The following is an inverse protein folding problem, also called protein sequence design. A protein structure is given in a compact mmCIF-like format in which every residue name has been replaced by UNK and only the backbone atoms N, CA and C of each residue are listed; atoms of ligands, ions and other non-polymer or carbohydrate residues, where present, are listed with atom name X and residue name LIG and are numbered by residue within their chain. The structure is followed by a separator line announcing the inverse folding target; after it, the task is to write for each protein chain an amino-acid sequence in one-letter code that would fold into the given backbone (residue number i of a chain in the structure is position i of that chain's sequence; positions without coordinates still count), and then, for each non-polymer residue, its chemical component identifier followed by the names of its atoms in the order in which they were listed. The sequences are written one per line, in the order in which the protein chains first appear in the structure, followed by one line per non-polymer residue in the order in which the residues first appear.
data_IF_103678976094
#
_entry.id   IF_103678976094
#
_cell.length_a   1.000
_cell.length_b   1.000
_cell.length_c   1.000
_cell.angle_alpha   90.00
_cell.angle_beta   90.00
_cell.angle_gamma   90.00
#
_symmetry.space_group_name_H-M   'P 1'
#
loop_
_entity.id
_entity.type
_entity.pdbx_description
1 polymer ?
#
# COMPACT_ATOMS: atom_id res chain seq x y z
N UNK A 1 -30.03 -57.58 -62.31
CA UNK A 1 -30.31 -56.88 -61.12
C UNK A 1 -28.96 -56.04 -60.48
N UNK A 2 -28.42 -55.08 -61.35
CA UNK A 2 -27.36 -54.31 -62.10
C UNK A 2 -27.25 -53.37 -61.02
N UNK A 3 -25.47 -53.47 -60.49
CA UNK A 3 -24.59 -53.20 -60.86
C UNK A 3 -24.35 -52.17 -60.87
N UNK A 4 -23.42 -51.42 -60.12
CA UNK A 4 -22.04 -50.46 -60.27
C UNK A 4 -22.56 -49.18 -61.15
N UNK A 5 -21.74 -48.08 -60.64
CA UNK A 5 -21.62 -46.81 -61.56
C UNK A 5 -21.13 -45.39 -60.94
N UNK A 6 -20.22 -44.41 -61.27
CA UNK A 6 -19.96 -43.18 -60.45
C UNK A 6 -19.31 -42.39 -62.04
N UNK A 7 -20.05 -41.16 -62.26
CA UNK A 7 -19.28 -40.05 -63.10
C UNK A 7 -20.73 -39.18 -62.92
N UNK A 8 -20.75 -37.65 -62.86
CA UNK A 8 -19.57 -36.87 -62.66
C UNK A 8 -20.44 -35.45 -63.86
N UNK A 9 -19.86 -34.36 -63.81
CA UNK A 9 -19.63 -33.25 -64.86
C UNK A 9 -21.34 -32.93 -64.84
N UNK A 10 -21.33 -31.38 -64.32
CA UNK A 10 -21.39 -29.77 -64.93
C UNK A 10 -22.73 -29.68 -65.34
N UNK A 11 -23.72 -28.72 -65.26
CA UNK A 11 -23.47 -27.27 -66.57
C UNK A 11 -24.18 -26.08 -65.30
N UNK A 12 -24.21 -25.24 -66.65
CA UNK A 12 -23.76 -23.65 -65.64
C UNK A 12 -25.09 -22.95 -66.29
N UNK A 13 -24.81 -21.84 -65.94
CA UNK A 13 -25.77 -20.34 -66.23
C UNK A 13 -26.66 -19.86 -65.04
N UNK A 14 -26.66 -18.76 -64.52
CA UNK A 14 -25.80 -17.53 -65.28
C UNK A 14 -26.66 -16.05 -64.40
N UNK A 15 -25.92 -14.97 -64.93
CA UNK A 15 -26.52 -13.60 -64.58
C UNK A 15 -26.61 -12.78 -63.50
N UNK A 16 -25.44 -11.79 -63.65
CA UNK A 16 -25.45 -10.40 -62.64
C UNK A 16 -26.07 -9.67 -63.76
N UNK A 17 -26.29 -7.91 -63.46
CA UNK A 17 -25.71 -7.25 -63.08
C UNK A 17 -25.63 -6.11 -62.48
N UNK A 18 -24.73 -5.45 -61.80
CA UNK A 18 -24.55 -3.63 -61.52
C UNK A 18 -25.43 -2.49 -61.55
N UNK A 19 -25.17 -2.00 -60.16
CA UNK A 19 -24.80 -0.90 -60.01
C UNK A 19 -25.91 1.02 -60.25
N UNK A 20 -25.73 1.71 -59.30
CA UNK A 20 -25.58 2.90 -59.01
C UNK A 20 -25.74 3.62 -58.02
N UNK A 21 -25.63 4.81 -57.83
CA UNK A 21 -24.68 6.02 -57.88
C UNK A 21 -24.13 7.13 -56.55
N UNK A 22 -23.08 7.24 -56.31
CA UNK A 22 -22.77 8.67 -56.68
C UNK A 22 -23.63 10.23 -56.66
N UNK A 23 -23.64 11.04 -55.81
CA UNK A 23 -22.39 11.82 -55.38
C UNK A 23 -22.28 12.84 -54.72
N UNK A 24 -21.28 13.51 -53.87
CA UNK A 24 -20.40 14.57 -53.21
C UNK A 24 -21.92 15.36 -52.33
N UNK A 25 -21.25 16.08 -51.01
CA UNK A 25 -19.88 17.18 -51.73
C UNK A 25 -19.29 17.68 -50.09
N UNK A 26 -17.93 18.54 -50.26
CA UNK A 26 -17.35 18.67 -49.12
C UNK A 26 -17.57 20.62 -48.29
N UNK A 27 -17.27 20.69 -47.29
CA UNK A 27 -16.78 22.17 -46.75
C UNK A 27 -15.40 22.09 -45.74
N UNK A 28 -14.77 22.45 -45.69
CA UNK A 28 -13.92 22.62 -44.78
C UNK A 28 -13.69 24.15 -43.97
N UNK A 29 -13.11 24.24 -42.56
CA UNK A 29 -12.70 24.88 -42.01
C UNK A 29 -11.88 24.50 -40.23
N UNK A 30 -11.09 25.18 -40.38
CA UNK A 30 -9.72 24.68 -39.45
C UNK A 30 -9.66 25.57 -38.16
N UNK A 31 -9.54 24.58 -37.12
CA UNK A 31 -8.95 25.24 -35.74
C UNK A 31 -8.27 24.80 -35.15
N UNK A 32 -6.26 24.81 -34.66
CA UNK A 32 -6.05 23.76 -34.20
C UNK A 32 -6.62 23.43 -32.60
N UNK A 33 -6.78 22.46 -32.21
CA UNK A 33 -6.82 21.80 -30.34
C UNK A 33 -6.57 21.08 -29.95
N UNK A 34 -5.37 20.62 -29.68
CA UNK A 34 -4.48 19.66 -28.83
C UNK A 34 -5.21 18.70 -28.20
N UNK A 35 -5.45 17.46 -29.08
CA UNK A 35 -5.73 15.98 -28.63
C UNK A 35 -4.88 15.63 -27.01
N UNK A 36 -5.48 15.57 -26.31
CA UNK A 36 -4.65 14.58 -25.38
C UNK A 36 -5.82 12.98 -25.45
N UNK A 37 -4.82 12.43 -25.69
CA UNK A 37 -4.75 10.80 -25.74
C UNK A 37 -5.20 10.11 -24.35
N UNK A 38 -6.29 9.52 -23.95
CA UNK A 38 -6.23 8.53 -22.96
C UNK A 38 -5.61 7.19 -23.43
N UNK A 39 -4.55 7.14 -22.54
CA UNK A 39 -4.19 5.71 -22.94
C UNK A 39 -3.91 5.04 -21.33
N UNK A 40 -4.34 3.79 -21.36
CA UNK A 40 -4.68 2.86 -20.74
C UNK A 40 -4.03 1.78 -19.89
N UNK A 41 -4.11 1.77 -18.58
CA UNK A 41 -3.97 0.44 -18.42
C UNK A 41 -2.99 0.18 -17.17
N UNK A 42 -2.79 0.75 -16.48
CA UNK A 42 -1.90 0.31 -14.83
C UNK A 42 -2.45 -0.49 -14.46
N UNK A 43 -2.53 -1.93 -13.81
CA UNK A 43 -3.00 -2.85 -12.64
C UNK A 43 -2.61 -2.31 -11.43
N UNK A 44 -3.06 -1.52 -10.59
CA UNK A 44 -3.15 -1.08 -9.41
C UNK A 44 -4.18 -1.36 -8.65
N UNK A 45 -4.58 -2.49 -8.03
CA UNK A 45 -5.61 -2.69 -7.43
C UNK A 45 -6.79 -1.62 -6.52
N UNK A 46 -7.26 -0.63 -7.46
CA UNK A 46 -8.17 -0.18 -7.38
C UNK A 46 -9.29 -0.45 -6.53
N UNK A 47 -9.75 -0.34 -5.16
CA UNK A 47 -10.89 -0.59 -4.34
C UNK A 47 -11.92 0.20 -5.20
N UNK A 48 -12.66 -0.15 -5.84
CA UNK A 48 -14.09 0.49 -6.35
C UNK A 48 -14.87 0.33 -5.68
N UNK A 49 -15.97 0.91 -4.79
CA UNK A 49 -16.91 0.99 -4.02
C UNK A 49 -17.72 1.30 -4.83
N UNK A 50 -18.67 0.69 -5.32
CA UNK A 50 -20.23 1.52 -6.31
C UNK A 50 -20.90 1.09 -5.08
N UNK A 51 -21.53 2.22 -4.60
CA UNK A 51 -22.64 2.89 -4.00
C UNK A 51 -23.93 3.56 -4.35
N UNK A 52 -24.90 3.37 -4.38
CA UNK A 52 -25.83 3.75 -4.98
C UNK A 52 -26.18 5.14 -4.69
N UNK A 53 -26.92 6.34 -5.37
CA UNK A 53 -27.74 7.19 -4.96
C UNK A 53 -28.99 6.39 -4.15
N UNK A 54 -29.37 7.31 -2.84
CA UNK A 54 -30.61 6.90 -2.33
C UNK A 54 -30.36 8.34 -1.77
N UNK A 55 -31.36 9.28 -1.57
CA UNK A 55 -31.64 10.87 -1.13
C UNK A 55 -32.84 10.52 -0.52
N UNK A 56 -32.89 11.11 1.22
CA UNK A 56 -33.70 11.30 1.66
C UNK A 56 -33.30 12.36 2.96
N UNK A 57 -34.04 12.70 3.90
CA UNK A 57 -33.93 14.38 4.09
C UNK A 57 -33.85 14.93 4.91
N UNK A 58 -33.31 16.26 4.87
CA UNK A 58 -33.07 17.11 6.16
C UNK A 58 -34.20 17.51 7.28
N UNK A 59 -34.25 17.03 8.39
CA UNK A 59 -35.02 17.21 9.07
C UNK A 59 -34.09 18.52 10.49
N UNK A 60 -34.35 19.54 9.95
CA UNK A 60 -33.62 20.97 11.23
C UNK A 60 -34.40 20.43 12.56
N UNK A 61 -33.92 20.34 13.15
CA UNK A 61 -34.20 20.82 14.93
C UNK A 61 -33.22 21.15 16.02
N UNK A 62 -33.20 22.77 16.39
CA UNK A 62 -32.51 23.26 17.21
C UNK A 62 -32.16 22.41 18.95
N UNK A 63 -30.49 22.71 19.00
CA UNK A 63 -30.96 22.73 20.34
C UNK A 63 -29.42 23.64 20.71
N UNK A 64 -30.01 24.89 21.07
CA UNK A 64 -29.09 25.65 21.68
C UNK A 64 -28.21 25.30 23.20
N UNK A 65 -27.15 25.28 23.23
CA UNK A 65 -26.49 25.37 24.68
C UNK A 65 -25.11 26.16 24.86
N UNK A 66 -25.32 27.70 25.19
CA UNK A 66 -24.61 28.74 26.00
C UNK A 66 -22.86 28.86 25.14
N UNK A 67 -23.06 30.05 25.09
CA UNK A 67 -21.37 29.98 25.30
C UNK A 67 -20.80 30.71 26.38
N UNK A 68 -20.11 30.49 27.10
CA UNK A 68 -19.39 31.26 27.73
C UNK A 68 -17.45 31.15 28.24
N UNK A 69 -17.09 32.49 28.21
CA UNK A 69 -15.79 32.82 27.40
C UNK A 69 -14.91 32.04 28.66
N UNK A 70 -13.77 31.51 28.28
CA UNK A 70 -12.50 31.32 29.15
C UNK A 70 -11.64 32.26 29.38
N UNK A 71 -11.20 32.76 30.93
CA UNK A 71 -10.28 33.52 30.80
C UNK A 71 -9.13 33.33 31.05
N UNK A 72 -7.73 34.26 30.10
CA UNK A 72 -6.61 34.73 31.01
C UNK A 72 -5.67 33.89 30.74
N UNK A 73 -4.95 33.43 30.04
CA UNK A 73 -3.40 34.14 30.30
C UNK A 73 -2.56 33.30 31.47
N UNK A 74 -1.75 32.46 31.23
CA UNK A 74 -0.38 32.66 32.39
C UNK A 74 0.94 32.90 32.11
N UNK A 75 1.86 33.54 32.15
CA UNK A 75 3.63 34.03 32.01
C UNK A 75 3.88 33.07 31.46
N UNK A 76 4.94 33.56 30.49
CA UNK A 76 5.62 32.31 29.72
C UNK A 76 6.68 31.82 30.33
N UNK A 77 6.49 29.87 30.29
CA UNK A 77 8.40 29.54 30.67
C UNK A 77 8.25 29.55 29.11
N UNK A 78 9.64 29.70 28.75
CA UNK A 78 10.45 29.61 27.26
C UNK A 78 10.92 27.85 26.69
N UNK A 79 9.69 27.59 26.19
CA UNK A 79 10.68 26.19 25.30
C UNK A 79 12.09 26.39 25.18
N UNK A 80 12.57 25.01 25.40
CA UNK A 80 13.91 25.03 24.68
C UNK A 80 14.04 25.01 23.69
N UNK A 81 14.98 25.54 22.83
CA UNK A 81 15.14 26.33 21.81
C UNK A 81 15.29 24.77 21.27
N UNK A 82 15.08 23.99 19.74
CA UNK A 82 15.91 23.12 19.15
C UNK A 82 16.45 24.13 17.88
N UNK A 83 17.70 23.64 17.77
CA UNK A 83 18.58 24.88 16.53
C UNK A 83 17.84 24.47 15.14
N UNK A 84 17.31 24.32 14.40
CA UNK A 84 16.92 24.45 13.08
C UNK A 84 16.18 25.31 12.80
N UNK A 85 15.28 26.32 13.53
CA UNK A 85 14.31 26.85 12.32
C UNK A 85 15.25 28.31 12.78
N UNK A 86 16.14 28.85 13.62
CA UNK A 86 16.77 30.18 14.61
C UNK A 86 17.69 31.18 13.50
N UNK A 87 18.09 30.28 12.22
CA UNK A 87 19.13 30.65 11.64
C UNK A 87 19.14 31.66 10.45
N UNK A 88 17.89 31.86 9.88
CA UNK A 88 17.17 33.14 9.14
C UNK A 88 16.60 34.25 9.63
N UNK A 89 16.88 35.41 9.46
CA UNK A 89 16.76 37.20 10.05
C UNK A 89 17.51 37.48 10.83
N UNK A 90 18.96 37.54 10.21
CA UNK A 90 19.86 38.53 10.19
C UNK A 90 20.83 38.66 9.52
N UNK A 91 20.72 39.15 7.58
CA UNK A 91 22.07 39.37 6.97
C UNK A 91 21.83 40.49 6.22
N UNK A 92 22.90 41.04 6.25
CA UNK A 92 22.79 42.40 5.68
C UNK A 92 23.44 42.39 3.76
N UNK A 93 22.46 43.07 2.97
CA UNK A 93 22.03 42.74 1.90
C UNK A 93 23.89 42.78 1.02
N UNK A 94 24.16 41.44 -0.28
CA UNK A 94 25.12 41.49 -0.67
C UNK A 94 24.76 41.15 -2.38
N UNK A 95 25.13 41.50 -3.38
CA UNK A 95 24.66 40.83 -4.75
C UNK A 95 24.67 39.79 -5.14
N UNK A 96 25.39 39.08 -4.40
CA UNK A 96 25.35 37.72 -4.84
C UNK A 96 24.88 36.44 -3.95
N UNK A 97 24.17 37.34 -3.46
CA UNK A 97 22.90 36.29 -2.04
C UNK A 97 21.52 35.57 -3.33
N UNK A 98 21.00 36.58 -4.08
CA UNK A 98 20.14 36.12 -4.62
C UNK A 98 19.37 35.29 -5.36
N UNK A 99 20.65 34.50 -5.88
CA UNK A 99 20.42 33.17 -7.10
C UNK A 99 20.45 31.99 -5.74
N UNK A 100 20.76 32.90 -4.51
CA UNK A 100 20.65 31.00 -3.19
C UNK A 100 19.33 31.33 -2.53
N UNK A 101 18.88 32.90 -2.77
CA UNK A 101 17.76 33.28 -1.72
C UNK A 101 16.58 32.81 -2.07
N UNK A 102 16.64 33.02 -3.88
CA UNK A 102 15.52 32.43 -4.70
C UNK A 102 15.00 31.19 -4.70
N UNK A 103 16.12 30.40 -4.33
CA UNK A 103 16.27 29.23 -4.47
C UNK A 103 15.72 28.20 -3.18
N UNK A 104 16.03 28.83 -1.92
CA UNK A 104 15.49 28.84 -0.83
C UNK A 104 13.85 29.15 -0.73
N UNK A 105 13.46 29.82 -0.99
CA UNK A 105 12.32 30.63 -1.56
C UNK A 105 11.50 29.69 -1.68
N UNK A 106 11.77 29.09 -3.60
CA UNK A 106 10.78 28.27 -4.16
C UNK A 106 11.35 26.78 -3.37
N UNK A 107 11.94 26.08 -2.94
CA UNK A 107 12.06 25.23 -1.83
C UNK A 107 10.81 25.42 -0.91
N UNK A 108 10.39 26.51 -0.14
CA UNK A 108 9.68 26.56 0.50
C UNK A 108 8.25 26.75 0.40
N UNK A 109 8.29 27.26 -0.54
CA UNK A 109 6.79 27.47 -1.40
C UNK A 109 6.58 26.32 -1.76
N UNK A 110 7.63 25.20 -2.31
CA UNK A 110 7.24 23.45 -2.90
C UNK A 110 6.52 22.96 -1.18
N UNK A 111 7.03 23.26 -0.60
CA UNK A 111 6.92 22.74 1.19
C UNK A 111 5.46 23.22 1.76
N UNK A 112 5.11 24.64 1.46
CA UNK A 112 3.73 25.13 1.71
C UNK A 112 2.85 24.78 0.67
N UNK A 113 2.91 24.64 -0.45
CA UNK A 113 2.35 23.53 -1.38
C UNK A 113 1.44 22.55 -1.03
N UNK A 114 2.70 22.07 -0.67
CA UNK A 114 2.44 20.14 -0.30
C UNK A 114 1.91 20.00 1.30
N UNK A 115 2.12 20.74 2.41
CA UNK A 115 1.16 20.68 3.31
C UNK A 115 0.19 21.49 3.67
N UNK A 116 0.06 22.08 2.35
CA UNK A 116 -1.66 22.57 2.21
C UNK A 116 -2.63 21.66 1.89
N UNK A 117 -2.00 21.26 0.73
CA UNK A 117 -3.11 19.86 0.41
C UNK A 117 -3.21 18.82 1.30
N UNK A 118 -2.12 18.58 2.28
CA UNK A 118 -2.30 17.78 3.38
C UNK A 118 -3.36 18.36 3.92
N UNK A 119 -3.21 19.25 4.83
CA UNK A 119 -4.46 20.34 5.64
C UNK A 119 -5.70 20.19 4.89
N UNK A 120 -5.88 20.33 3.88
CA UNK A 120 -7.03 20.12 3.06
C UNK A 120 -7.56 18.82 2.77
N UNK A 121 -6.95 17.87 3.26
CA UNK A 121 -7.32 16.44 3.52
C UNK A 121 -7.74 16.06 2.27
N UNK A 122 -7.24 16.71 0.63
CA UNK A 122 -7.05 16.62 -0.90
C UNK A 122 -8.63 16.70 -1.06
N UNK A 123 -9.39 17.31 -0.27
CA UNK A 123 -10.59 18.66 -0.57
C UNK A 123 -10.03 19.47 -0.96
N UNK A 124 -9.60 19.99 -2.39
CA UNK A 124 -9.15 21.28 -2.99
C UNK A 124 -10.48 21.96 -3.25
N UNK A 125 -11.98 21.95 -2.74
CA UNK A 125 -12.56 22.71 -2.84
C UNK A 125 -12.89 23.73 -1.19
N UNK A 126 -12.32 23.09 -0.37
CA UNK A 126 -11.78 23.76 1.11
C UNK A 126 -13.43 23.54 1.93
N UNK A 127 -13.98 22.71 1.84
CA UNK A 127 -15.39 22.09 2.09
C UNK A 127 -15.24 21.56 3.10
N UNK A 128 -13.98 21.12 3.64
CA UNK A 128 -14.03 19.92 5.26
C UNK A 128 -14.14 18.79 4.70
N UNK A 129 -15.06 18.33 3.82
CA UNK A 129 -14.89 16.90 3.34
C UNK A 129 -14.00 16.08 2.87
N UNK A 130 -13.34 16.21 3.06
CA UNK A 130 -11.85 15.61 2.44
C UNK A 130 -11.76 14.45 3.40
N UNK A 131 -10.02 13.13 3.07
CA UNK A 131 -10.06 12.34 4.02
C UNK A 131 -8.73 12.97 5.22
N UNK A 132 -9.13 11.90 6.16
CA UNK A 132 -8.38 12.54 7.30
C UNK A 132 -6.49 12.36 6.98
N UNK A 133 -6.14 13.37 7.51
CA UNK A 133 -4.81 13.91 7.66
C UNK A 133 -3.88 12.89 7.60
N UNK A 134 -4.09 11.68 8.43
CA UNK A 134 -3.26 10.27 8.11
C UNK A 134 -3.58 9.57 6.73
N UNK A 135 -5.01 9.52 6.15
CA UNK A 135 -4.88 9.12 4.93
C UNK A 135 -4.43 10.02 4.03
N UNK A 136 -4.72 11.41 3.80
CA UNK A 136 -3.79 12.66 2.54
C UNK A 136 -2.16 12.15 3.11
N UNK A 137 -1.45 11.73 3.92
CA UNK A 137 0.02 11.86 4.23
C UNK A 137 0.19 9.89 3.16
N UNK A 138 -0.78 9.34 3.62
CA UNK A 138 -0.45 7.68 3.30
C UNK A 138 -0.78 7.98 1.76
N UNK A 139 -1.74 8.60 1.11
CA UNK A 139 -2.09 8.83 -0.27
C UNK A 139 -0.59 9.93 -1.32
N UNK A 140 0.11 10.88 0.00
CA UNK A 140 0.84 11.66 -0.72
C UNK A 140 2.40 10.90 -0.97
N UNK A 141 2.92 10.01 -0.13
CA UNK A 141 3.60 9.00 -0.17
C UNK A 141 3.58 8.10 -1.50
N UNK A 142 2.21 7.38 -1.31
CA UNK A 142 2.16 6.24 -2.21
C UNK A 142 2.12 7.73 -3.66
N UNK A 143 1.77 8.52 -4.07
CA UNK A 143 2.06 9.04 -4.96
C UNK A 143 3.15 9.85 -5.22
N UNK A 144 4.16 9.94 -4.46
CA UNK A 144 4.98 10.62 -4.52
C UNK A 144 6.52 9.08 -5.24
N UNK A 145 5.75 8.11 -4.38
CA UNK A 145 6.03 6.62 -4.68
C UNK A 145 6.12 6.50 -6.56
N UNK A 146 4.92 6.31 -6.74
CA UNK A 146 4.21 6.36 -8.42
C UNK A 146 4.61 7.34 -9.38
N UNK A 147 5.03 8.89 -8.64
CA UNK A 147 5.47 10.00 -9.83
C UNK A 147 7.09 9.53 -9.80
N UNK A 148 7.76 9.50 -8.88
CA UNK A 148 9.80 8.77 -8.63
C UNK A 148 9.68 7.35 -9.52
N UNK A 149 9.47 6.38 -8.99
CA UNK A 149 9.57 5.05 -9.46
C UNK A 149 8.69 4.22 -10.56
N UNK A 150 7.12 5.00 -10.72
CA UNK A 150 6.13 4.13 -11.57
C UNK A 150 6.93 4.15 -12.95
N UNK A 151 8.27 5.17 -13.46
CA UNK A 151 8.13 5.09 -14.95
C UNK A 151 9.57 4.74 -14.66
N UNK A 152 10.23 4.15 -14.38
CA UNK A 152 11.39 3.40 -13.97
C UNK A 152 11.48 1.96 -13.91
N UNK A 153 10.97 1.59 -14.99
CA UNK A 153 10.94 0.08 -15.43
C UNK A 153 11.91 -0.71 -15.87
N UNK A 154 13.22 -0.48 -15.28
CA UNK A 154 14.19 -0.63 -15.75
C UNK A 154 15.40 -0.88 -14.61
N UNK A 155 16.24 -1.75 -14.66
CA UNK A 155 17.45 -1.97 -13.68
C UNK A 155 18.64 -0.96 -14.29
N UNK A 156 18.34 0.37 -14.16
CA UNK A 156 19.19 1.70 -14.76
C UNK A 156 19.33 2.16 -13.19
N UNK A 157 19.99 2.95 -13.08
CA UNK A 157 19.97 3.61 -11.87
C UNK A 157 19.06 5.13 -12.10
N UNK A 158 18.83 5.62 -10.99
CA UNK A 158 17.36 6.50 -10.39
C UNK A 158 18.54 7.49 -10.76
N UNK A 159 17.78 8.56 -11.88
CA UNK A 159 18.53 10.24 -11.99
C UNK A 159 18.15 10.57 -10.84
N UNK A 160 19.88 11.55 -10.85
CA UNK A 160 20.47 12.04 -9.80
C UNK A 160 19.34 12.94 -9.12
N UNK A 161 18.28 14.46 -10.13
CA UNK A 161 17.15 15.24 -9.74
C UNK A 161 15.80 14.13 -9.16
N UNK A 162 15.95 13.15 -9.56
CA UNK A 162 14.50 12.49 -8.92
C UNK A 162 15.04 11.74 -7.80
N UNK A 163 16.05 11.09 -7.42
CA UNK A 163 16.79 10.86 -6.04
C UNK A 163 17.13 11.82 -5.08
N UNK A 164 17.28 13.31 -5.28
CA UNK A 164 17.35 14.47 -4.78
C UNK A 164 15.82 14.49 -4.64
N UNK A 165 14.88 14.49 -5.17
CA UNK A 165 13.13 14.91 -5.17
C UNK A 165 12.86 13.93 -4.34
N UNK A 166 13.16 12.31 -4.53
CA UNK A 166 12.71 11.26 -3.65
C UNK A 166 12.58 11.81 -2.19
N UNK A 167 14.53 12.35 -1.69
CA UNK A 167 14.93 12.32 -0.46
C UNK A 167 13.85 13.64 0.33
N UNK A 168 14.41 14.43 -0.56
CA UNK A 168 13.37 16.05 -0.44
C UNK A 168 12.09 15.78 0.37
N UNK A 169 11.31 15.10 -0.54
CA UNK A 169 9.62 15.17 -0.37
C UNK A 169 9.51 14.17 0.39
N UNK A 170 10.32 12.86 0.62
CA UNK A 170 10.17 12.15 1.93
C UNK A 170 10.47 12.42 3.03
N UNK A 171 11.46 13.44 3.16
CA UNK A 171 12.25 14.13 4.53
C UNK A 171 10.73 15.07 4.99
N UNK A 172 10.19 15.74 3.89
CA UNK A 172 9.11 16.47 4.49
C UNK A 172 8.01 15.76 5.42
N UNK A 173 7.42 14.85 4.50
CA UNK A 173 6.29 13.72 5.15
C UNK A 173 7.30 13.19 6.81
N UNK A 174 8.36 12.56 6.63
CA UNK A 174 8.76 12.21 7.80
C UNK A 174 9.31 13.21 8.82
N UNK A 175 9.08 14.53 8.77
CA UNK A 175 9.20 15.52 9.53
C UNK A 175 8.43 15.43 10.72
N UNK A 176 6.85 15.16 10.19
CA UNK A 176 6.16 14.98 11.13
C UNK A 176 6.19 14.44 12.14
N UNK A 177 7.10 13.02 12.02
CA UNK A 177 7.42 12.21 13.01
C UNK A 177 8.24 12.57 14.15
N UNK A 178 9.18 13.66 13.84
CA UNK A 178 9.86 14.10 15.19
C UNK A 178 8.94 14.96 15.88
N UNK A 179 7.55 15.20 15.67
CA UNK A 179 6.70 15.90 16.20
C UNK A 179 5.82 15.02 17.41
N UNK A 180 5.84 13.98 16.81
CA UNK A 180 4.64 12.89 17.70
C UNK A 180 5.44 11.95 18.76
N UNK A 181 5.16 12.55 19.76
CA UNK A 181 5.98 12.43 21.07
C UNK A 181 4.84 11.69 22.32
N UNK A 182 5.55 10.95 23.04
CA UNK A 182 4.67 10.31 23.99
C UNK A 182 5.53 11.44 25.54
N UNK A 183 4.46 12.15 26.59
CA UNK A 183 5.05 12.47 27.82
C UNK A 183 5.27 11.32 28.62
N UNK A 184 6.15 11.39 29.19
CA UNK A 184 6.61 10.27 30.29
C UNK A 184 7.40 11.61 31.51
N UNK A 185 7.02 10.84 32.50
CA UNK A 185 7.44 11.37 34.32
C UNK A 185 9.22 11.43 33.87
N UNK A 186 9.66 12.09 34.55
CA UNK A 186 10.77 12.30 34.85
C UNK A 186 11.37 12.82 35.99
N UNK A 187 12.63 12.68 36.07
CA UNK A 187 13.19 13.37 37.80
C UNK A 187 14.01 14.43 37.20
N UNK A 188 14.06 15.50 37.54
CA UNK A 188 15.08 16.26 37.54
C UNK A 188 15.37 17.55 38.72
N UNK A 189 17.01 17.26 38.86
CA UNK A 189 17.62 18.08 40.00
C UNK A 189 17.95 19.60 39.77
N UNK A 190 17.25 20.43 40.56
CA UNK A 190 16.98 22.03 40.18
C UNK A 190 18.81 22.08 40.48
N UNK A 191 19.00 23.36 40.70
CA UNK A 191 20.71 23.28 40.98
C UNK A 191 20.46 23.66 42.93
N UNK A 192 19.91 23.46 43.82
CA UNK A 192 20.15 23.36 44.64
C UNK A 192 19.61 22.11 45.19
N UNK A 193 20.01 20.85 44.25
CA UNK A 193 20.03 19.54 44.69
C UNK A 193 18.61 19.35 45.19
N UNK A 194 17.50 19.96 44.72
CA UNK A 194 16.10 19.10 45.12
C UNK A 194 15.43 18.74 43.73
N UNK A 195 15.14 17.27 43.62
CA UNK A 195 15.11 16.35 43.01
C UNK A 195 13.14 16.86 42.32
N UNK A 196 13.03 17.34 41.20
CA UNK A 196 11.49 17.39 40.91
C UNK A 196 11.04 16.71 39.89
N UNK A 197 9.48 16.06 39.94
CA UNK A 197 9.24 14.86 39.14
C UNK A 197 8.56 15.94 37.77
N UNK A 198 9.07 16.58 36.53
CA UNK A 198 8.92 17.05 35.47
C UNK A 198 8.12 16.08 34.30
N UNK A 199 7.29 16.41 33.57
CA UNK A 199 6.79 15.69 32.38
C UNK A 199 7.71 16.07 30.95
N UNK A 200 8.62 15.10 30.55
CA UNK A 200 9.34 15.15 29.60
C UNK A 200 8.91 14.46 28.22
N UNK A 201 9.14 15.06 27.20
CA UNK A 201 8.73 14.64 25.83
C UNK A 201 10.14 13.48 25.30
N UNK A 202 9.21 12.68 24.80
CA UNK A 202 10.35 11.38 23.35
C UNK A 202 9.62 11.11 22.72
N UNK A 203 10.60 11.03 21.88
CA UNK A 203 9.78 10.14 20.10
C UNK A 203 8.78 9.08 20.69
N UNK A 204 7.64 9.19 20.04
CA UNK A 204 6.84 7.63 20.10
C UNK A 204 7.31 6.06 19.83
N UNK A 205 7.37 5.26 20.86
CA UNK A 205 7.45 4.09 20.72
C UNK A 205 7.72 3.71 19.29
N UNK A 206 6.87 3.26 18.77
CA UNK A 206 6.85 2.70 17.40
C UNK A 206 7.39 3.55 16.47
N UNK A 207 7.38 4.82 16.35
CA UNK A 207 8.36 5.97 15.54
C UNK A 207 9.60 5.54 15.83
N UNK A 208 10.23 5.79 16.97
CA UNK A 208 11.60 5.65 16.92
C UNK A 208 12.13 4.56 17.23
N UNK A 209 11.47 2.94 16.88
CA UNK A 209 11.80 2.04 16.58
C UNK A 209 11.71 1.88 14.87
N UNK A 210 10.90 2.00 13.99
CA UNK A 210 10.76 1.75 12.96
C UNK A 210 10.75 2.69 12.19
N UNK A 211 11.13 3.77 12.29
CA UNK A 211 11.69 5.02 11.53
C UNK A 211 13.08 4.82 11.18
N UNK A 212 13.77 4.61 12.27
CA UNK A 212 15.26 4.46 11.68
C UNK A 212 15.73 3.12 10.89
N UNK A 213 14.55 1.97 11.05
CA UNK A 213 14.78 1.06 10.49
C UNK A 213 14.39 0.91 8.80
N UNK A 214 13.26 1.82 8.16
CA UNK A 214 12.64 2.41 6.53
C UNK A 214 13.87 3.10 6.02
N UNK A 215 14.17 3.96 6.94
CA UNK A 215 15.28 4.74 6.37
C UNK A 215 16.01 3.88 6.09
N UNK A 216 17.28 2.81 6.68
CA UNK A 216 17.85 2.08 6.62
C UNK A 216 18.06 1.43 5.27
N UNK A 217 16.51 0.88 5.00
CA UNK A 217 15.82 0.04 3.88
C UNK A 217 15.88 0.85 2.86
N UNK A 218 15.37 1.58 2.93
CA UNK A 218 15.57 3.23 1.42
C UNK A 218 16.81 3.24 1.17
N UNK A 219 17.58 3.44 1.58
CA UNK A 219 19.03 4.12 1.92
C UNK A 219 19.92 2.51 1.35
N UNK A 220 19.55 1.79 1.74
CA UNK A 220 20.22 -0.15 1.14
C UNK A 220 19.26 0.20 -0.57
N UNK A 221 18.25 -0.15 -0.74
CA UNK A 221 17.47 0.15 -1.91
C UNK A 221 18.01 1.60 -3.27
N UNK A 222 17.71 2.24 -2.96
CA UNK A 222 19.07 3.62 -3.63
C UNK A 222 20.09 3.28 -3.58
N UNK A 223 21.01 2.86 -2.75
CA UNK A 223 22.16 2.11 -3.07
C UNK A 223 22.37 1.08 -4.01
N UNK A 224 21.44 0.41 -3.83
CA UNK A 224 21.49 -1.15 -4.88
C UNK A 224 21.11 -0.94 -6.15
N UNK A 225 20.51 0.52 -6.52
CA UNK A 225 20.19 1.06 -8.06
C UNK A 225 21.27 1.86 -8.28
N UNK A 226 22.07 1.92 -7.62
CA UNK A 226 23.51 3.32 -7.80
C UNK A 226 24.61 2.44 -8.05
N UNK A 227 24.74 2.35 -9.90
CA UNK A 227 25.83 1.11 -10.75
C UNK A 227 26.45 2.37 -11.41
N UNK A 228 27.54 2.29 -11.72
CA UNK A 228 28.52 3.08 -13.02
C UNK A 228 27.38 2.62 -13.93
N UNK A 229 26.93 2.80 -14.87
CA UNK A 229 26.37 2.36 -16.11
C UNK A 229 27.62 2.34 -17.31
N UNK A 230 28.35 1.99 -17.76
CA UNK A 230 29.10 1.43 -18.90
C UNK A 230 28.22 2.10 -20.04
N UNK A 231 27.66 2.53 -20.60
CA UNK A 231 27.10 2.56 -21.90
C UNK A 231 27.35 1.74 -22.97
N UNK A 232 26.61 0.28 -22.64
CA UNK A 232 26.94 -0.90 -23.87
C UNK A 232 25.59 -0.69 -24.84
N UNK A 233 25.92 -0.50 -25.90
CA UNK A 233 24.78 -0.46 -27.25
C UNK A 233 24.52 -1.85 -27.06
N UNK A 234 23.41 -2.08 -26.38
CA UNK A 234 22.87 -3.68 -26.36
C UNK A 234 22.36 -3.79 -27.79
N UNK A 235 22.54 -4.24 -28.94
CA UNK A 235 21.81 -4.47 -30.46
C UNK A 235 20.11 -5.55 -29.46
N UNK A 236 19.16 -4.66 -30.25
CA UNK A 236 17.73 -6.02 -30.08
C UNK A 236 17.83 -7.07 -30.50
N UNK A 237 17.73 -8.20 -29.69
CA UNK A 237 17.51 -9.31 -30.11
C UNK A 237 15.97 -9.63 -29.95
N UNK A 238 14.90 -10.06 -30.97
CA UNK A 238 13.82 -10.56 -30.31
C UNK A 238 13.75 -11.84 -29.78
N UNK A 239 13.81 -11.67 -28.23
CA UNK A 239 13.65 -13.36 -27.65
C UNK A 239 12.51 -13.83 -27.68
N UNK A 240 12.13 -15.08 -27.89
CA UNK A 240 10.91 -15.50 -27.90
C UNK A 240 10.15 -15.95 -26.95
N UNK A 241 9.03 -15.89 -26.86
CA UNK A 241 8.13 -15.93 -25.51
C UNK A 241 8.04 -15.26 -24.69
N UNK A 242 7.15 -13.78 -24.58
CA UNK A 242 6.80 -13.59 -23.23
C UNK A 242 5.91 -14.27 -22.30
N UNK A 243 5.97 -13.84 -21.03
CA UNK A 243 4.33 -13.96 -20.47
C UNK A 243 3.57 -12.64 -20.89
N UNK A 244 2.87 -13.09 -21.40
CA UNK A 244 2.23 -12.35 -22.36
C UNK A 244 1.42 -10.82 -21.49
N UNK A 245 1.34 -11.30 -20.39
CA UNK A 245 0.36 -10.23 -19.11
C UNK A 245 1.59 -9.04 -18.76
N UNK A 246 2.50 -9.10 -19.31
CA UNK A 246 3.16 -7.27 -18.98
C UNK A 246 4.29 -6.67 -20.01
N UNK A 247 2.97 -7.23 -21.64
CA UNK A 247 3.78 -6.29 -22.70
C UNK A 247 3.80 -4.57 -22.08
N UNK A 248 3.66 -4.14 -21.23
CA UNK A 248 4.13 -2.27 -21.05
C UNK A 248 5.73 -2.75 -20.81
N UNK A 249 6.01 -3.77 -20.32
CA UNK A 249 7.47 -3.73 -19.58
C UNK A 249 8.83 -3.58 -20.82
N UNK A 250 9.67 -2.84 -20.61
CA UNK A 250 11.02 -3.14 -21.58
C UNK A 250 11.23 -4.14 -21.75
N UNK A 251 11.86 -4.83 -23.14
CA UNK A 251 12.01 -6.08 -22.74
C UNK A 251 13.80 -5.98 -22.25
N UNK A 252 14.42 -7.16 -21.66
CA UNK A 252 16.00 -7.32 -21.08
C UNK A 252 16.49 -7.46 -22.54
N UNK A 253 17.35 -6.68 -22.30
CA UNK A 253 18.47 -7.11 -23.43
C UNK A 253 19.82 -8.19 -23.08
N UNK A 254 20.58 -9.37 -23.36
CA UNK A 254 21.43 -9.95 -22.98
C UNK A 254 22.33 -9.95 -24.44
N UNK A 255 23.88 -9.49 -24.39
CA UNK A 255 25.14 -9.89 -25.14
C UNK A 255 24.52 -11.17 -25.70
N UNK A 256 24.96 -11.54 -27.00
CA UNK A 256 24.63 -12.98 -27.86
C UNK A 256 25.32 -14.03 -27.02
N UNK A 257 26.03 -13.76 -26.26
CA UNK A 257 26.88 -14.95 -25.81
C UNK A 257 26.38 -14.77 -24.26
N UNK A 258 25.24 -14.48 -23.75
CA UNK A 258 25.13 -13.95 -22.63
C UNK A 258 25.94 -12.87 -21.42
N UNK A 259 25.57 -13.54 -20.47
CA UNK A 259 26.12 -12.05 -19.46
C UNK A 259 27.67 -13.07 -18.57
N UNK A 260 28.32 -12.53 -18.46
CA UNK A 260 29.66 -12.99 -17.66
C UNK A 260 29.32 -13.14 -16.70
N UNK A 261 30.27 -13.80 -15.95
CA UNK A 261 30.38 -14.70 -14.63
C UNK A 261 30.44 -13.71 -13.80
N UNK A 262 31.07 -12.88 -13.90
CA UNK A 262 30.76 -11.72 -13.13
C UNK A 262 29.82 -10.86 -13.18
N UNK A 263 29.14 -10.64 -14.11
CA UNK A 263 27.91 -9.71 -14.08
C UNK A 263 26.74 -10.98 -13.45
N UNK A 264 26.78 -12.42 -13.68
CA UNK A 264 25.54 -13.33 -13.40
C UNK A 264 25.77 -13.01 -11.66
N UNK A 265 26.85 -13.17 -10.93
CA UNK A 265 26.94 -13.45 -9.89
C UNK A 265 26.92 -12.00 -8.86
N UNK A 266 27.04 -10.43 -9.67
CA UNK A 266 27.02 -9.41 -9.29
C UNK A 266 25.29 -9.29 -9.24
N UNK A 267 24.62 -10.05 -10.16
CA UNK A 267 23.16 -9.61 -10.04
C UNK A 267 22.44 -10.65 -9.31
N UNK A 268 22.85 -11.86 -8.80
CA UNK A 268 22.25 -12.92 -7.85
C UNK A 268 22.14 -11.86 -6.87
N UNK A 269 23.60 -11.76 -6.43
CA UNK A 269 23.83 -10.83 -5.16
C UNK A 269 23.01 -9.20 -4.53
N UNK A 270 22.37 -9.07 -6.08
CA UNK A 270 21.98 -7.54 -5.41
C UNK A 270 20.45 -8.11 -5.49
N UNK A 271 19.97 -9.01 -6.39
CA UNK A 271 18.58 -9.93 -5.91
C UNK A 271 18.45 -10.35 -4.25
N UNK A 272 19.92 -11.10 -3.96
CA UNK A 272 18.91 -11.44 -2.90
C UNK A 272 18.97 -10.73 -1.51
N UNK A 273 20.07 -9.41 -1.82
CA UNK A 273 19.81 -8.15 -1.22
C UNK A 273 18.14 -7.54 -1.40
N UNK A 274 18.07 -7.21 -2.13
CA UNK A 274 16.77 -6.85 -2.22
C UNK A 274 15.56 -7.60 -1.84
N UNK A 275 15.50 -9.15 -2.07
CA UNK A 275 14.89 -9.86 -1.38
C UNK A 275 14.72 -9.76 0.24
N UNK A 276 16.06 -9.62 0.20
CA UNK A 276 15.88 -9.40 1.95
C UNK A 276 15.48 -8.08 2.36
N UNK A 277 15.79 -6.36 1.51
CA UNK A 277 14.79 -5.54 2.07
C UNK A 277 13.38 -6.03 1.90
N UNK A 278 12.92 -6.50 1.03
CA UNK A 278 11.18 -6.99 0.44
C UNK A 278 10.48 -7.45 1.41
N UNK A 279 11.25 -8.77 2.24
CA UNK A 279 10.99 -9.47 3.49
C UNK A 279 11.47 -8.84 4.74
N UNK A 280 11.88 -7.74 4.88
CA UNK A 280 12.18 -6.64 6.22
C UNK A 280 10.83 -6.04 6.05
N UNK A 281 11.11 -5.17 4.89
CA UNK A 281 9.67 -4.15 4.43
C UNK A 281 8.00 -4.40 4.95
N UNK A 282 7.99 -5.88 4.07
CA UNK A 282 7.02 -6.74 4.45
C UNK A 282 6.67 -6.92 5.83
N UNK A 283 7.41 -7.22 6.61
CA UNK A 283 7.65 -7.56 8.01
C UNK A 283 6.98 -6.10 8.99
N UNK A 284 7.55 -4.93 8.69
CA UNK A 284 7.67 -4.50 9.37
C UNK A 284 5.64 -3.69 8.96
N UNK A 285 5.63 -3.60 7.45
CA UNK A 285 4.50 -3.26 7.47
C UNK A 285 2.98 -3.96 7.85
N UNK A 286 3.02 -5.31 8.19
CA UNK A 286 2.15 -6.43 8.79
C UNK A 286 2.91 -6.19 10.30
N UNK A 287 3.62 -5.77 10.91
CA UNK A 287 3.60 -5.43 12.51
C UNK A 287 2.83 -4.30 12.52
N UNK A 288 2.98 -3.06 11.69
CA UNK A 288 2.14 -1.84 12.04
C UNK A 288 0.97 -1.59 11.88
N UNK A 289 0.80 -2.58 10.88
CA UNK A 289 -1.04 -3.10 10.24
C UNK A 289 -1.78 -3.80 11.30
N UNK A 290 -1.15 -4.69 12.26
CA UNK A 290 -1.72 -5.38 13.30
C UNK A 290 -1.61 -4.71 14.54
N UNK A 291 -0.95 -4.08 14.47
CA UNK A 291 -0.87 -2.44 15.63
C UNK A 291 -1.85 -1.75 15.60
N UNK A 292 -2.37 -1.42 14.03
CA UNK A 292 -3.79 -0.53 13.75
C UNK A 292 -4.92 -0.74 14.29
N UNK A 293 -5.78 0.40 14.80
CA UNK A 293 -7.28 -0.13 15.31
C UNK A 293 -7.92 -0.59 14.05
N UNK A 294 -9.03 -1.46 14.50
CA UNK A 294 -9.95 -1.89 13.44
C UNK A 294 -11.58 -0.90 13.73
N UNK A 295 -11.71 -0.59 12.27
CA UNK A 295 -12.64 0.39 12.06
C UNK A 295 -13.76 -0.41 12.97
N UNK A 296 -14.17 0.82 13.82
CA UNK A 296 -15.96 0.44 14.11
C UNK A 296 -17.29 -0.33 12.59
N UNK A 297 -17.08 0.63 11.74
CA UNK A 297 -17.60 0.33 10.38
C UNK A 297 -17.50 -0.93 9.95
N UNK A 298 -16.31 -1.28 9.82
CA UNK A 298 -15.59 -3.20 9.54
C UNK A 298 -16.47 -4.11 10.37
N UNK A 299 -16.44 -3.31 11.98
CA UNK A 299 -17.14 -4.73 13.14
C UNK A 299 -18.62 -4.49 12.57
N UNK A 300 -19.36 -3.38 12.22
CA UNK A 300 -20.68 -3.32 12.27
C UNK A 300 -20.87 -4.06 11.04
N UNK A 301 -20.28 -4.28 10.11
CA UNK A 301 -20.42 -4.82 8.44
C UNK A 301 -20.33 -6.68 9.29
N UNK A 302 -19.32 -7.18 9.76
CA UNK A 302 -19.50 -8.31 9.86
C UNK A 302 -20.43 -8.98 10.33
N UNK A 303 -20.91 -10.69 9.59
CA UNK A 303 -21.94 -11.55 9.70
C UNK A 303 -21.91 -11.80 11.09
N UNK A 304 -23.53 -12.09 11.17
CA UNK A 304 -23.56 -12.77 13.13
C UNK A 304 -23.07 -13.95 13.33
N UNK A 305 -22.65 -14.51 12.35
CA UNK A 305 -21.56 -16.13 12.93
C UNK A 305 -20.68 -16.23 11.61
N UNK A 306 -19.69 -16.72 12.64
CA UNK A 306 -17.92 -16.92 11.81
C UNK A 306 -18.33 -18.27 11.23
N UNK A 307 -18.98 -19.12 11.44
CA UNK A 307 -19.48 -20.84 10.78
C UNK A 307 -20.30 -20.19 9.51
N UNK A 308 -20.86 -19.05 9.19
CA UNK A 308 -21.21 -18.93 7.97
C UNK A 308 -20.73 -18.21 7.00
N UNK A 309 -19.25 -18.05 7.20
CA UNK A 309 -18.55 -17.47 6.66
C UNK A 309 -17.44 -18.01 6.56
N UNK A 310 -16.59 -18.79 7.33
CA UNK A 310 -15.98 -20.25 6.63
C UNK A 310 -16.48 -21.29 6.52
N UNK A 311 -17.55 -21.60 6.35
CA UNK A 311 -18.59 -22.57 6.13
C UNK A 311 -18.59 -24.08 6.90
N UNK A 312 -19.26 -24.97 6.96
CA UNK A 312 -19.51 -25.88 7.50
C UNK A 312 -18.47 -26.85 7.49
N UNK A 313 -17.70 -27.15 6.56
CA UNK A 313 -16.25 -27.72 6.83
C UNK A 313 -15.33 -27.56 7.27
N UNK A 314 -15.41 -26.14 7.00
CA UNK A 314 -13.88 -25.87 7.87
C UNK A 314 -14.12 -25.69 8.82
N UNK A 315 -15.27 -25.28 9.57
CA UNK A 315 -16.07 -24.79 10.93
C UNK A 315 -15.36 -25.99 11.62
N UNK A 316 -16.07 -27.21 11.10
CA UNK A 316 -16.20 -28.77 11.86
C UNK A 316 -14.94 -28.78 12.20
N UNK A 317 -13.73 -28.86 11.28
CA UNK A 317 -12.37 -29.16 11.80
C UNK A 317 -11.91 -28.15 12.48
N UNK A 318 -11.74 -27.04 12.23
CA UNK A 318 -11.57 -25.80 13.81
C UNK A 318 -12.44 -26.27 14.91
N UNK A 319 -13.77 -26.75 15.02
CA UNK A 319 -13.90 -27.23 16.08
C UNK A 319 -13.66 -28.74 16.94
N UNK A 320 -13.27 -29.49 16.06
CA UNK A 320 -13.41 -30.82 16.26
C UNK A 320 -12.06 -31.57 16.63
N UNK A 321 -11.23 -30.61 16.39
CA UNK A 321 -9.49 -31.27 17.11
C UNK A 321 -9.18 -31.18 18.62
N UNK A 322 -9.11 -31.89 19.10
CA UNK A 322 -8.19 -31.90 20.47
C UNK A 322 -7.04 -31.18 20.00
N UNK A 323 -6.48 -31.60 19.16
CA UNK A 323 -5.11 -30.78 18.22
C UNK A 323 -5.45 -30.16 16.81
N UNK A 324 -5.35 -29.19 16.73
CA UNK A 324 -5.77 -28.46 15.55
C UNK A 324 -4.36 -28.32 14.62
N UNK A 325 -4.27 -28.59 13.48
CA UNK A 325 -3.27 -28.13 12.76
C UNK A 325 -3.57 -27.48 11.48
N UNK A 326 -3.30 -26.45 11.48
CA UNK A 326 -3.61 -25.53 9.98
C UNK A 326 -2.88 -25.96 9.07
N UNK A 327 -2.09 -26.39 8.79
CA UNK A 327 -1.58 -27.26 7.33
C UNK A 327 -2.10 -28.31 6.91
N UNK A 328 -2.57 -29.29 7.86
CA UNK A 328 -3.43 -30.35 7.03
C UNK A 328 -4.66 -29.35 6.53
N UNK A 329 -5.37 -28.41 7.23
CA UNK A 329 -6.75 -27.74 6.86
C UNK A 329 -6.30 -27.19 5.68
N UNK A 330 -5.42 -26.63 5.38
CA UNK A 330 -4.47 -26.03 4.12
C UNK A 330 -4.64 -26.90 3.05
N UNK A 331 -3.76 -28.07 3.44
CA UNK A 331 -3.74 -29.42 2.45
C UNK A 331 -4.94 -29.62 1.85
N UNK A 332 -6.37 -29.48 2.43
CA UNK A 332 -7.29 -30.39 2.15
C UNK A 332 -8.25 -29.10 1.34
N UNK A 333 -7.87 -27.87 1.77
CA UNK A 333 -8.28 -26.61 0.63
C UNK A 333 -7.89 -26.59 -0.55
N UNK A 334 -8.33 -26.86 -1.70
CA UNK A 334 -8.19 -26.82 -2.84
C UNK A 334 -7.88 -25.26 -3.37
N UNK A 335 -7.21 -24.66 -2.73
CA UNK A 335 -6.53 -22.69 -3.05
C UNK A 335 -5.70 -22.52 -4.41
N UNK A 336 -6.17 -22.84 -5.42
CA UNK A 336 -5.39 -23.28 -6.97
C UNK A 336 -4.66 -21.62 -7.00
N UNK A 337 -5.20 -20.55 -7.04
CA UNK A 337 -4.79 -19.21 -6.97
C UNK A 337 -5.03 -18.44 -6.07
N UNK A 338 -3.76 -16.76 -5.69
CA UNK A 338 -3.84 -16.09 -4.95
C UNK A 338 -5.25 -15.73 -4.74
N UNK A 339 -5.91 -14.86 -5.72
CA UNK A 339 -7.47 -14.89 -5.70
C UNK A 339 -8.17 -15.58 -4.36
N UNK A 340 -8.34 -16.75 -4.78
CA UNK A 340 -8.87 -18.10 -3.64
C UNK A 340 -7.92 -18.12 -2.25
N UNK A 341 -6.88 -17.66 -2.33
CA UNK A 341 -6.62 -17.60 -1.12
C UNK A 341 -6.73 -16.47 -0.11
N UNK A 342 -6.69 -15.31 -1.21
CA UNK A 342 -6.98 -13.90 -0.64
C UNK A 342 -8.71 -14.17 0.11
N UNK A 343 -9.46 -14.13 -0.76
CA UNK A 343 -10.98 -14.78 -0.16
C UNK A 343 -11.22 -15.44 0.94
N UNK A 344 -9.98 -16.54 1.07
CA UNK A 344 -9.90 -17.33 2.13
C UNK A 344 -9.24 -16.42 3.11
N UNK A 345 -8.55 -16.08 3.36
CA UNK A 345 -8.16 -14.72 4.10
C UNK A 345 -9.11 -14.28 4.70
N UNK A 346 -9.70 -13.41 3.90
CA UNK A 346 -10.68 -12.16 4.33
C UNK A 346 -12.13 -13.23 4.98
N UNK A 347 -12.36 -14.31 4.88
CA UNK A 347 -13.02 -15.16 5.37
C UNK A 347 -12.80 -15.75 6.62
N UNK A 348 -11.44 -15.75 6.58
CA UNK A 348 -10.67 -16.20 8.05
C UNK A 348 -10.85 -15.63 8.76
N UNK A 349 -10.82 -13.91 8.42
CA UNK A 349 -10.18 -12.76 9.48
C UNK A 349 -11.39 -12.33 9.98
N UNK A 350 -12.73 -12.10 9.28
CA UNK A 350 -14.33 -11.86 9.31
C UNK A 350 -14.49 -13.11 10.24
N UNK A 351 -14.26 -14.27 10.66
CA UNK A 351 -14.69 -15.02 11.63
C UNK A 351 -13.94 -15.27 13.00
N UNK A 352 -12.92 -14.62 12.58
CA UNK A 352 -11.83 -14.62 13.87
C UNK A 352 -12.06 -13.43 14.42
N UNK A 353 -12.65 -12.34 14.03
CA UNK A 353 -13.40 -11.12 14.50
C UNK A 353 -14.73 -11.28 15.22
N UNK A 354 -15.51 -11.77 14.39
CA UNK A 354 -16.84 -12.36 14.66
C UNK A 354 -16.91 -13.57 16.16
N UNK A 355 -15.66 -14.10 16.37
CA UNK A 355 -15.44 -14.78 17.27
C UNK A 355 -15.31 -14.23 18.68
N UNK A 356 -13.99 -13.45 18.32
CA UNK A 356 -13.30 -12.38 19.01
C UNK A 356 -14.27 -11.03 20.16
N UNK A 357 -15.48 -10.81 19.12
CA UNK A 357 -16.43 -10.11 19.53
C UNK A 357 -17.60 -11.14 20.69
N UNK A 358 -18.04 -12.08 20.07
CA UNK A 358 -18.88 -12.84 21.20
C UNK A 358 -18.57 -13.43 22.15
N UNK A 359 -17.23 -13.47 22.41
CA UNK A 359 -16.42 -13.62 23.30
C UNK A 359 -15.88 -12.38 24.70
N UNK A 360 -16.02 -11.66 24.01
CA UNK A 360 -15.77 -10.38 24.50
C UNK A 360 -17.38 -9.35 25.29
N UNK A 361 -18.37 -9.75 24.26
CA UNK A 361 -19.54 -8.90 24.18
C UNK A 361 -20.36 -9.16 25.45
N UNK A 362 -20.12 -9.80 26.37
CA UNK A 362 -20.84 -9.97 27.84
C UNK A 362 -20.35 -9.36 29.11
N UNK A 363 -19.29 -8.66 28.43
CA UNK A 363 -17.92 -7.51 29.92
C UNK A 363 -18.77 -5.71 29.89
N UNK A 364 -19.92 -5.86 28.87
CA UNK A 364 -20.31 -5.01 28.79
C UNK A 364 -22.13 -4.61 28.29
N UNK A 365 -23.25 -4.03 29.31
CA UNK A 365 -25.04 -4.14 29.01
C UNK A 365 -25.57 -5.53 28.94
N UNK A 366 -25.17 -6.09 29.42
CA UNK A 366 -26.79 -7.05 30.27
C UNK A 366 -27.07 -6.83 31.95
N UNK A 367 -28.20 -6.88 32.42
CA UNK A 367 -28.99 -7.26 33.41
C UNK A 367 -28.37 -8.04 34.09
N UNK A 368 -28.56 -7.68 35.61
CA UNK A 368 -27.69 -8.75 36.88
C UNK A 368 -28.63 -10.09 37.13
N UNK A 369 -29.33 -10.45 36.76
CA UNK A 369 -30.32 -11.67 36.47
C UNK A 369 -30.70 -12.60 35.61
N UNK A 370 -30.34 -12.25 34.67
CA UNK A 370 -29.86 -13.32 33.03
C UNK A 370 -29.17 -13.95 33.67
N UNK A 371 -28.29 -13.75 33.86
CA UNK A 371 -26.49 -13.88 34.14
C UNK A 371 -26.05 -15.35 35.18
N UNK A 372 -26.89 -15.36 36.00
CA UNK A 372 -27.07 -16.90 36.94
C UNK A 372 -27.09 -18.14 36.24
N UNK A 373 -28.00 -17.94 35.41
CA UNK A 373 -28.62 -18.71 34.35
C UNK A 373 -28.07 -19.54 33.24
N UNK A 374 -27.79 -18.27 32.24
CA UNK A 374 -27.21 -19.01 31.26
C UNK A 374 -25.64 -19.31 31.61
N UNK A 375 -24.79 -18.46 32.91
CA UNK A 375 -23.58 -18.88 32.79
C UNK A 375 -22.91 -20.11 32.88
N UNK A 376 -23.58 -20.82 33.15
CA UNK A 376 -23.20 -22.60 32.94
C UNK A 376 -23.22 -22.92 31.80
N UNK A 377 -24.12 -22.69 30.87
CA UNK A 377 -23.74 -23.01 29.48
C UNK A 377 -23.14 -22.10 28.46
N UNK A 378 -22.83 -21.07 28.78
CA UNK A 378 -22.70 -19.88 27.45
C UNK A 378 -21.02 -19.47 28.29
N UNK A 379 -20.11 -20.11 29.92
CA UNK A 379 -18.43 -19.92 29.75
C UNK A 379 -18.08 -21.09 28.22
N UNK A 380 -19.12 -22.23 28.74
CA UNK A 380 -18.21 -23.52 27.45
C UNK A 380 -18.30 -22.96 26.22
N UNK A 381 -19.72 -22.28 25.78
CA UNK A 381 -19.55 -21.40 24.33
C UNK A 381 -18.78 -20.12 24.16
N UNK A 382 -18.01 -19.41 25.33
CA UNK A 382 -17.17 -18.51 25.07
C UNK A 382 -15.99 -18.98 25.22
N UNK A 383 -15.60 -19.72 26.09
CA UNK A 383 -14.17 -20.73 25.80
C UNK A 383 -13.85 -21.30 24.20
N UNK A 384 -15.23 -21.76 23.49
CA UNK A 384 -14.83 -22.38 22.68
C UNK A 384 -14.97 -21.23 21.06
N UNK A 385 -15.07 -19.83 21.45
CA UNK A 385 -15.12 -18.73 20.87
C UNK A 385 -13.79 -18.48 21.17
N UNK A 386 -13.48 -18.37 21.87
CA UNK A 386 -11.86 -18.15 22.28
C UNK A 386 -10.96 -18.83 21.34
N UNK A 387 -10.88 -20.31 21.54
CA UNK A 387 -10.19 -20.98 21.13
C UNK A 387 -10.10 -20.78 19.59
N UNK A 388 -11.57 -21.20 19.03
CA UNK A 388 -11.94 -20.63 17.25
C UNK A 388 -11.47 -19.56 16.73
N UNK A 389 -10.98 -18.21 17.89
CA UNK A 389 -10.35 -16.76 17.51
C UNK A 389 -9.01 -17.52 17.07
N UNK A 390 -8.27 -18.14 18.30
CA UNK A 390 -6.97 -18.34 18.37
C UNK A 390 -6.37 -19.73 16.87
N UNK A 391 -7.32 -20.55 16.80
CA UNK A 391 -7.48 -21.40 15.76
C UNK A 391 -7.52 -20.56 14.19
N UNK A 392 -8.34 -19.52 14.28
CA UNK A 392 -8.18 -18.55 13.20
C UNK A 392 -7.28 -18.17 12.70
N UNK A 393 -6.28 -17.47 14.16
CA UNK A 393 -5.21 -16.27 13.75
C UNK A 393 -4.48 -17.35 13.52
N UNK A 394 -3.87 -18.41 14.23
CA UNK A 394 -3.14 -19.71 13.73
C UNK A 394 -3.25 -20.49 11.97
N UNK A 395 -4.23 -19.89 11.55
CA UNK A 395 -4.87 -20.48 10.06
C UNK A 395 -4.52 -19.58 9.20
N UNK A 396 -4.63 -18.47 10.12
CA UNK A 396 -4.13 -16.85 8.74
C UNK A 396 -2.95 -16.97 9.02
N UNK A 397 -2.16 -17.22 9.74
CA UNK A 397 -0.67 -17.24 10.32
C UNK A 397 -0.40 -18.13 8.78
N UNK A 398 -0.47 -19.52 8.84
CA UNK A 398 0.10 -20.11 8.37
C UNK A 398 -0.70 -20.50 6.42
N UNK A 399 -1.66 -19.52 6.13
CA UNK A 399 -1.97 -19.04 4.79
C UNK A 399 -0.80 -17.59 4.09
N UNK A 400 -0.40 -17.20 5.49
CA UNK A 400 0.31 -16.01 4.76
C UNK A 400 1.57 -16.66 4.92
N UNK A 401 1.94 -17.90 5.71
CA UNK A 401 3.13 -18.71 5.28
C UNK A 401 3.21 -18.90 3.56
N UNK A 402 2.07 -19.91 3.31
CA UNK A 402 2.13 -20.69 1.87
C UNK A 402 1.99 -19.44 0.94
N UNK A 403 1.43 -18.27 1.25
CA UNK A 403 1.58 -16.91 -0.36
C UNK A 403 1.95 -16.05 0.24
N UNK A 404 3.00 -15.86 0.47
CA UNK A 404 3.94 -14.53 1.02
C UNK A 404 3.71 -13.55 -0.27
N UNK A 405 3.50 -13.63 -1.19
CA UNK A 405 2.69 -12.64 -2.08
C UNK A 405 1.40 -12.22 -2.07
N UNK A 406 0.84 -12.75 -1.06
CA UNK A 406 -1.07 -12.40 -0.84
C UNK A 406 -0.78 -11.26 -0.54
N UNK A 407 -1.82 -10.71 -1.46
CA UNK A 407 -2.58 -8.74 -1.70
C UNK A 407 -2.95 -8.66 -0.19
N UNK A 408 -3.17 -7.41 0.14
CA UNK A 408 -3.79 -6.75 1.49
C UNK A 408 -5.05 -7.21 2.11
N UNK A 409 -5.46 -7.83 2.74
CA UNK A 409 -6.61 -8.16 2.77
C UNK A 409 -7.66 -7.05 2.99
N UNK A 410 -9.11 -7.29 3.00
CA UNK A 410 -10.32 -6.64 3.31
C UNK A 410 -10.11 -5.43 4.50
N UNK A 411 -9.68 -6.08 5.79
CA UNK A 411 -9.10 -5.69 6.50
C UNK A 411 -8.27 -4.75 6.96
N UNK A 412 -7.00 -5.31 6.40
CA UNK A 412 -5.81 -4.78 6.32
C UNK A 412 -6.04 -2.55 5.23
N UNK A 413 -7.01 -3.14 4.11
CA UNK A 413 -7.50 -1.93 3.39
C UNK A 413 -8.76 -0.98 3.98
N UNK A 414 -9.66 -1.51 4.96
CA UNK A 414 -10.46 -1.28 5.45
C UNK A 414 -9.53 -0.30 7.07
N UNK A 415 -8.72 -0.69 7.63
CA UNK A 415 -7.91 -0.08 8.35
C UNK A 415 -6.63 1.18 7.91
N UNK A 416 -6.02 0.72 6.70
CA UNK A 416 -5.69 2.45 6.02
C UNK A 416 -6.72 2.97 5.69
N UNK A 417 -7.90 3.01 5.06
CA UNK A 417 -8.61 4.04 4.80
C UNK A 417 -9.70 4.34 6.02
N UNK A 418 -9.84 4.09 7.16
CA UNK A 418 -9.81 4.60 8.03
C UNK A 418 -9.05 5.34 9.30
N UNK A 419 -7.91 4.82 9.27
CA UNK A 419 -7.14 5.25 10.12
C UNK A 419 -6.89 6.93 10.27
N UNK A 420 -6.51 7.42 11.81
CA UNK A 420 -6.25 8.80 12.09
C UNK A 420 -5.25 8.86 13.23
N UNK A 421 -4.08 7.98 13.11
CA UNK A 421 -3.47 8.28 13.48
C UNK A 421 -2.00 8.36 12.20
N UNK A 422 -1.39 9.49 12.19
CA UNK A 422 -0.79 10.13 11.11
C UNK A 422 0.74 9.95 11.30
N UNK A 423 1.32 8.84 12.54
CA UNK A 423 2.36 8.06 12.78
C UNK A 423 2.59 6.69 12.27
N UNK A 424 0.96 6.09 12.46
CA UNK A 424 0.91 4.79 11.63
C UNK A 424 0.71 4.73 10.57
N UNK A 425 0.23 5.90 9.84
CA UNK A 425 -0.17 6.19 8.09
C UNK A 425 1.25 6.03 7.54
N UNK A 426 1.87 7.45 8.41
CA UNK A 426 3.38 7.61 7.56
C UNK A 426 4.76 5.92 7.59
N UNK A 427 4.12 5.38 8.63
CA UNK A 427 4.89 3.90 9.35
C UNK A 427 4.73 3.07 7.82
N UNK A 428 3.03 2.75 7.81
CA UNK A 428 2.84 1.68 6.81
C UNK A 428 2.87 2.16 5.51
N UNK A 429 2.91 2.96 5.14
CA UNK A 429 2.58 4.01 4.19
C UNK A 429 4.19 3.64 3.15
N UNK A 430 5.36 4.67 3.84
CA UNK A 430 6.47 4.01 4.00
C UNK A 430 7.21 2.88 3.52
N UNK A 431 6.46 1.69 4.74
CA UNK A 431 7.25 0.52 4.68
C UNK A 431 6.28 0.00 3.43
N UNK A 432 4.71 -0.12 2.93
CA UNK A 432 4.63 -0.34 1.46
C UNK A 432 5.22 -0.39 0.44
N UNK A 433 5.56 1.34 0.44
CA UNK A 433 6.12 1.38 -1.15
C UNK A 433 7.93 1.31 -0.98
N UNK A 434 8.39 0.67 -0.14
CA UNK A 434 9.70 0.30 -0.08
C UNK A 434 9.66 -1.39 -0.39
N UNK A 435 8.56 -2.10 0.12
CA UNK A 435 8.21 -3.62 0.07
C UNK A 435 7.87 -3.73 -1.84
N UNK A 436 7.26 -2.65 -2.13
CA UNK A 436 6.83 -3.04 -3.43
C UNK A 436 8.25 -2.21 -4.44
N UNK A 437 9.06 -1.57 -3.92
CA UNK A 437 10.47 -1.26 -4.73
C UNK A 437 11.21 -2.34 -4.73
N UNK A 438 11.36 -2.84 -3.69
CA UNK A 438 12.17 -4.06 -3.43
C UNK A 438 11.73 -5.25 -4.49
N UNK A 439 10.23 -5.68 -4.11
CA UNK A 439 10.00 -6.64 -5.37
C UNK A 439 10.36 -6.70 -6.81
N UNK A 440 9.88 -4.99 -7.09
CA UNK A 440 10.16 -4.64 -8.71
C UNK A 440 11.61 -4.66 -8.78
N UNK A 441 12.28 -4.34 -7.98
CA UNK A 441 13.82 -5.06 -8.35
C UNK A 441 14.09 -6.09 -8.36
N UNK A 442 14.09 -7.11 -7.64
CA UNK A 442 13.83 -8.58 -7.74
C UNK A 442 13.24 -9.04 -8.90
N UNK A 443 11.71 -8.43 -9.68
CA UNK A 443 11.25 -9.11 -10.52
C UNK A 443 12.75 -8.72 -11.68
N UNK A 444 12.45 -7.52 -11.90
CA UNK A 444 13.61 -6.96 -13.05
C UNK A 444 14.94 -7.59 -12.90
N UNK A 445 15.93 -8.15 -11.91
CA UNK A 445 17.08 -8.91 -11.99
C UNK A 445 16.65 -10.43 -12.25
N UNK A 446 15.63 -11.34 -12.06
CA UNK A 446 14.72 -12.47 -12.35
C UNK A 446 14.26 -12.67 -13.86
N UNK A 447 13.97 -11.53 -14.61
CA UNK A 447 13.45 -11.12 -15.89
C UNK A 447 15.16 -10.93 -16.66
N UNK A 448 16.03 -10.28 -16.13
CA UNK A 448 17.26 -10.18 -17.02
C UNK A 448 18.33 -11.76 -16.62
N UNK A 449 18.14 -12.56 -15.73
CA UNK A 449 18.64 -13.83 -15.33
C UNK A 449 17.90 -14.52 -16.33
N UNK A 450 16.26 -15.06 -16.18
CA UNK A 450 15.92 -15.51 -17.33
C UNK A 450 16.40 -15.30 -18.72
N UNK A 451 16.36 -14.65 -19.55
CA UNK A 451 16.97 -13.96 -20.82
C UNK A 451 18.52 -14.48 -21.01
N UNK A 452 19.20 -13.75 -20.13
CA UNK A 452 20.55 -14.91 -19.86
C UNK A 452 20.40 -16.06 -19.79
N UNK A 453 19.38 -16.92 -19.19
CA UNK A 453 19.80 -18.34 -19.23
C UNK A 453 19.19 -19.09 -20.96
N UNK A 454 17.96 -18.31 -21.33
CA UNK A 454 17.50 -18.81 -22.43
C UNK A 454 18.37 -18.57 -24.01
N UNK A 455 19.18 -16.81 -23.78
CA UNK A 455 20.22 -17.00 -24.76
C UNK A 455 21.10 -17.99 -24.28
N UNK A 456 21.70 -18.81 -23.14
CA UNK A 456 22.90 -19.02 -23.51
C UNK A 456 22.64 -20.53 -23.69
N UNK A 457 21.31 -20.70 -23.68
CA UNK A 457 20.75 -22.19 -23.99
C UNK A 457 20.62 -22.46 -25.74
N UNK A 458 20.84 -21.44 -26.38
CA UNK A 458 20.31 -21.23 -27.86
C UNK A 458 21.96 -21.41 -28.55
N UNK A 459 22.42 -21.11 -27.95
CA UNK A 459 24.25 -21.64 -28.11
C UNK A 459 24.99 -22.37 -27.53
N UNK A 460 24.00 -23.65 -27.51
CA UNK A 460 24.54 -24.81 -27.00
C UNK A 460 24.01 -26.03 -27.81
#
# INVERSE_FOLDING_TARGET
MDSVGNSDETCDLGYQPSQSSLDQNDQSSSTEATSFSLQSGYSFCRTNSDVSAFSEPTDDNSSTFSETPSPLCWPGMKSPKTPVLSKLVMQQQNPAADDETENEDLELDMMKERFSKLLLGQDMSGSGKGVSTAVAVSNSITNLYASIFGQHLRLEPLHPDKKLMWKREMNCFLSICDHIVEFVPALHDLQDGTAVEVMTSRPRSDISVNLPALRKLDALLLGSMSGKSRSGSFRRIPAPQRKEEKWWLPVPCVPSGGLSEKSRKHLRHKRDCANQIHKAAKALNNSILAEMEIPDSYMASLPKSGRAIVGDAVYRYMCNGEKFTPDLLLNCLNLGSEHEALEFADKIEASMYTWRRKACSMTHSKSSWDLVKDFMSDIDRTDKNHILAERAESLLFCLKQRYPELSQTSLDASKIQHNRDVGKAILESYSRVLEGLAFNVVAWIEDVLFVDKTTRNQDQ
#
